data_IF_669369771811
#
_entry.id   IF_669369771811
#
_cell.length_a   1.000
_cell.length_b   1.000
_cell.length_c   1.000
_cell.angle_alpha   90.00
_cell.angle_beta   90.00
_cell.angle_gamma   90.00
#
_symmetry.space_group_name_H-M   'P 1'
#
loop_
_entity.id
_entity.type
_entity.pdbx_description
1 polymer ?
#
# COMPACT_ATOMS: atom_id res chain seq x y z
N UNK A 1 -58.84 -42.63 8.27
CA UNK A 1 -59.34 -40.68 8.67
C UNK A 1 -58.18 -40.04 7.81
N UNK A 2 -58.77 -40.45 6.46
CA UNK A 2 -58.89 -40.14 5.50
C UNK A 2 -59.53 -38.23 5.61
N UNK A 3 -59.28 -37.73 4.26
CA UNK A 3 -59.46 -38.08 2.69
C UNK A 3 -59.55 -36.41 2.25
N UNK A 4 -58.83 -36.60 1.37
CA UNK A 4 -59.73 -36.21 -0.08
C UNK A 4 -60.60 -35.23 -0.16
N UNK A 5 -60.43 -34.32 -0.88
CA UNK A 5 -61.32 -34.38 -2.46
C UNK A 5 -60.77 -33.03 -2.89
N UNK A 6 -60.08 -32.40 -3.91
CA UNK A 6 -61.16 -32.81 -5.32
C UNK A 6 -62.20 -31.40 -5.68
N UNK A 7 -62.55 -31.09 -6.55
CA UNK A 7 -62.12 -30.96 -7.89
C UNK A 7 -61.99 -29.54 -8.64
N UNK A 8 -62.14 -29.16 -10.31
CA UNK A 8 -62.69 -28.67 -11.16
C UNK A 8 -62.82 -27.51 -11.06
N UNK A 9 -62.98 -26.25 -11.51
CA UNK A 9 -62.48 -26.12 -12.86
C UNK A 9 -62.75 -25.30 -13.90
N UNK A 10 -62.02 -24.85 -14.99
CA UNK A 10 -62.85 -24.21 -16.15
C UNK A 10 -63.02 -22.80 -16.38
N UNK A 11 -62.33 -22.22 -17.11
CA UNK A 11 -61.59 -21.50 -17.78
C UNK A 11 -62.16 -19.74 -18.32
N UNK A 12 -61.45 -19.09 -19.05
CA UNK A 12 -61.73 -17.74 -19.89
C UNK A 12 -61.98 -16.23 -19.54
N UNK A 13 -61.19 -15.85 -19.07
CA UNK A 13 -60.60 -14.83 -20.05
C UNK A 13 -59.89 -13.05 -20.01
N UNK A 14 -59.18 -12.77 -20.80
CA UNK A 14 -58.79 -11.46 -21.21
C UNK A 14 -57.18 -10.98 -19.95
N UNK A 15 -56.24 -10.91 -20.41
CA UNK A 15 -55.50 -9.72 -20.03
C UNK A 15 -55.60 -8.62 -19.57
N UNK A 16 -54.82 -8.09 -18.47
CA UNK A 16 -54.50 -6.62 -18.17
C UNK A 16 -53.63 -6.49 -17.13
N UNK A 17 -52.15 -6.60 -18.32
CA UNK A 17 -51.04 -5.62 -17.56
C UNK A 17 -51.20 -4.69 -17.18
N UNK A 18 -50.65 -4.54 -15.74
CA UNK A 18 -50.12 -2.99 -15.43
C UNK A 18 -49.06 -2.69 -15.90
N UNK A 19 -49.19 -1.76 -16.68
CA UNK A 19 -48.01 -0.98 -17.37
C UNK A 19 -46.58 -0.27 -16.63
N UNK A 20 -45.36 -0.81 -16.90
CA UNK A 20 -43.90 0.42 -16.67
C UNK A 20 -43.86 0.67 -17.69
N UNK A 21 -43.58 1.95 -18.40
CA UNK A 21 -43.67 2.39 -19.65
C UNK A 21 -41.62 2.36 -19.48
N UNK A 22 -41.13 1.63 -20.32
CA UNK A 22 -40.12 2.07 -20.50
C UNK A 22 -40.09 2.76 -22.13
N UNK A 23 -39.30 3.85 -21.85
CA UNK A 23 -39.31 4.28 -22.95
C UNK A 23 -37.32 4.11 -23.65
N UNK A 24 -37.54 3.81 -24.38
CA UNK A 24 -37.22 3.65 -25.71
C UNK A 24 -35.48 4.14 -25.95
N UNK A 25 -34.46 3.68 -25.78
CA UNK A 25 -33.79 3.34 -27.19
C UNK A 25 -32.32 2.38 -27.34
N UNK A 26 -32.46 1.31 -27.16
CA UNK A 26 -31.09 0.48 -26.74
C UNK A 26 -31.63 -1.14 -27.44
N UNK A 27 -32.10 -0.84 -28.62
CA UNK A 27 -32.38 -2.43 -29.85
C UNK A 27 -32.34 -1.83 -30.84
N UNK A 28 -30.68 -2.01 -31.69
CA UNK A 28 -30.70 -2.29 -32.86
C UNK A 28 -29.60 -2.10 -33.56
N UNK A 29 -28.51 -2.69 -32.90
CA UNK A 29 -27.23 -3.12 -33.98
C UNK A 29 -27.04 -4.38 -33.56
N UNK A 30 -27.10 -5.28 -34.18
CA UNK A 30 -26.70 -6.99 -34.42
C UNK A 30 -27.11 -7.25 -35.90
N UNK A 31 -26.34 -8.26 -36.22
CA UNK A 31 -26.52 -8.66 -37.68
C UNK A 31 -26.75 -8.72 -38.66
N UNK A 32 -25.48 -8.26 -39.33
CA UNK A 32 -25.38 -8.94 -40.97
C UNK A 32 -23.80 -9.09 -41.56
N UNK A 33 -23.70 -10.02 -41.21
CA UNK A 33 -22.33 -10.56 -41.65
C UNK A 33 -22.93 -10.80 -43.21
N UNK A 34 -21.96 -10.43 -43.98
CA UNK A 34 -21.96 -11.39 -45.67
C UNK A 34 -20.90 -10.71 -46.71
N UNK A 35 -19.75 -10.97 -46.69
CA UNK A 35 -18.80 -10.62 -47.57
C UNK A 35 -18.92 -9.56 -48.76
N UNK A 36 -17.52 -8.64 -48.55
CA UNK A 36 -17.10 -7.99 -49.97
C UNK A 36 -15.81 -7.24 -49.69
N UNK A 37 -14.68 -8.45 -50.11
CA UNK A 37 -13.60 -7.53 -50.34
C UNK A 37 -13.40 -6.34 -50.72
N UNK A 38 -12.51 -5.46 -49.68
CA UNK A 38 -11.47 -4.53 -50.55
C UNK A 38 -11.07 -3.61 -49.78
N UNK A 39 -9.80 -3.39 -49.46
CA UNK A 39 -9.06 -2.15 -48.80
C UNK A 39 -9.92 -0.71 -49.16
N UNK A 40 -9.53 0.44 -47.99
CA UNK A 40 -9.06 1.62 -47.89
C UNK A 40 -9.37 2.37 -46.59
N UNK A 41 -8.09 2.79 -46.24
CA UNK A 41 -7.80 3.59 -45.15
C UNK A 41 -8.35 4.62 -45.53
N UNK A 42 -9.56 4.90 -44.73
CA UNK A 42 -10.32 6.02 -44.40
C UNK A 42 -10.51 6.73 -43.06
N UNK A 43 -9.28 7.11 -42.27
CA UNK A 43 -9.97 7.66 -40.90
C UNK A 43 -11.17 8.11 -40.36
N UNK A 44 -11.74 7.04 -39.45
CA UNK A 44 -13.05 7.22 -38.54
C UNK A 44 -12.31 8.49 -38.16
N UNK A 45 -12.67 9.59 -38.66
CA UNK A 45 -13.00 10.63 -37.26
C UNK A 45 -14.66 10.60 -36.55
N UNK A 46 -13.85 10.01 -35.50
CA UNK A 46 -15.21 10.30 -34.36
C UNK A 46 -15.22 11.42 -33.88
N UNK A 47 -15.97 12.39 -34.37
CA UNK A 47 -16.16 13.61 -33.64
C UNK A 47 -17.58 13.45 -32.59
N UNK A 48 -16.50 13.30 -31.66
CA UNK A 48 -17.49 13.92 -30.21
C UNK A 48 -18.23 14.94 -30.55
N UNK A 49 -19.52 15.52 -30.38
CA UNK A 49 -20.02 16.44 -30.17
C UNK A 49 -19.78 17.09 -28.12
N UNK A 50 -19.13 18.30 -28.45
CA UNK A 50 -18.71 18.95 -27.31
C UNK A 50 -19.56 18.31 -25.55
N UNK A 51 -19.98 17.23 -25.02
CA UNK A 51 -20.45 17.50 -24.11
C UNK A 51 -19.35 17.97 -23.14
N UNK A 52 -20.01 18.80 -22.28
CA UNK A 52 -19.46 19.60 -20.94
C UNK A 52 -19.77 18.24 -20.25
N UNK A 53 -18.45 17.90 -19.95
CA UNK A 53 -18.34 16.56 -18.85
C UNK A 53 -18.20 17.81 -17.46
N UNK A 54 -19.42 18.00 -17.22
CA UNK A 54 -19.72 18.79 -15.48
C UNK A 54 -19.75 17.20 -15.02
N UNK A 55 -18.50 17.16 -14.12
CA UNK A 55 -18.12 16.18 -13.06
C UNK A 55 -19.29 16.92 -11.53
N UNK A 56 -20.30 16.81 -11.81
CA UNK A 56 -20.46 17.15 -10.24
C UNK A 56 -19.98 16.40 -9.04
N UNK A 57 -18.86 17.14 -8.18
CA UNK A 57 -18.78 16.38 -7.83
C UNK A 57 -19.43 16.91 -6.21
N UNK A 58 -19.91 15.20 -5.64
CA UNK A 58 -20.16 14.77 -4.56
C UNK A 58 -19.45 15.60 -3.19
N UNK A 59 -17.91 15.77 -3.33
CA UNK A 59 -16.99 15.99 -2.16
C UNK A 59 -17.14 17.86 -2.23
N UNK A 60 -16.90 17.85 -0.86
CA UNK A 60 -17.01 18.71 0.29
C UNK A 60 -15.70 19.29 -0.26
N UNK A 61 -16.07 20.91 -0.84
CA UNK A 61 -14.63 21.43 -0.81
C UNK A 61 -14.67 22.50 0.23
N UNK A 62 -13.16 22.64 0.31
CA UNK A 62 -12.57 23.31 1.60
C UNK A 62 -12.99 24.81 1.61
N UNK A 63 -12.88 25.44 2.79
CA UNK A 63 -13.35 27.10 2.65
C UNK A 63 -12.36 28.20 2.51
N UNK A 64 -11.11 27.60 2.19
CA UNK A 64 -9.75 27.91 2.27
C UNK A 64 -9.74 28.58 4.01
N UNK A 65 -10.21 28.87 5.15
CA UNK A 65 -10.20 29.25 6.24
C UNK A 65 -9.53 27.92 7.08
N UNK A 66 -8.37 28.57 7.22
CA UNK A 66 -7.77 27.14 7.91
C UNK A 66 -7.68 27.93 9.46
N UNK A 67 -8.44 26.48 9.84
CA UNK A 67 -8.68 26.29 11.69
C UNK A 67 -7.76 25.46 12.30
N UNK A 68 -7.44 25.35 13.98
CA UNK A 68 -6.89 25.01 14.68
C UNK A 68 -7.48 24.45 15.46
N UNK A 69 -7.40 22.97 15.63
CA UNK A 69 -8.19 22.20 16.45
C UNK A 69 -7.38 20.85 17.71
N UNK A 70 -7.56 21.51 18.72
CA UNK A 70 -6.93 20.52 19.79
C UNK A 70 -7.46 19.44 20.26
N UNK A 71 -7.52 18.41 20.03
CA UNK A 71 -7.93 17.42 20.17
C UNK A 71 -7.62 16.31 21.61
N UNK A 72 -8.42 16.13 22.40
CA UNK A 72 -8.04 15.28 23.69
C UNK A 72 -7.59 13.77 23.32
N UNK A 73 -6.30 13.83 23.74
CA UNK A 73 -5.55 12.24 23.14
C UNK A 73 -5.40 11.45 24.79
N UNK A 74 -5.13 10.19 24.47
CA UNK A 74 -4.51 9.52 25.66
C UNK A 74 -3.21 8.97 25.41
N UNK A 75 -2.13 8.82 26.03
CA UNK A 75 -0.64 8.13 25.77
C UNK A 75 -1.02 6.45 24.72
N UNK A 76 -1.72 6.68 23.31
CA UNK A 76 -1.44 5.72 23.02
C UNK A 76 -0.56 5.00 22.39
N UNK A 77 -0.12 3.59 22.33
CA UNK A 77 1.15 3.21 21.67
C UNK A 77 1.01 2.64 19.93
N UNK A 78 -0.21 3.25 19.51
CA UNK A 78 -0.86 2.08 18.15
C UNK A 78 -1.68 3.52 17.41
N UNK A 79 -1.11 4.10 16.50
CA UNK A 79 -1.79 4.59 15.29
C UNK A 79 -2.12 4.53 14.14
N UNK A 80 -3.86 4.59 13.96
CA UNK A 80 -4.05 3.64 12.79
C UNK A 80 -4.40 5.08 11.88
N UNK A 81 -4.00 5.44 10.11
CA UNK A 81 -4.33 6.39 9.91
C UNK A 81 -5.18 6.06 8.25
N UNK A 82 -6.02 6.80 8.07
CA UNK A 82 -6.87 5.83 7.06
C UNK A 82 -6.85 7.14 5.96
N UNK A 83 -6.14 7.73 5.18
CA UNK A 83 -6.16 8.56 4.29
C UNK A 83 -6.69 7.93 3.23
N UNK A 84 -8.22 8.33 3.14
CA UNK A 84 -9.04 7.93 2.38
C UNK A 84 -10.07 9.06 1.71
N UNK A 85 -11.03 9.06 1.12
CA UNK A 85 -12.04 9.68 0.49
C UNK A 85 -11.96 11.23 -0.02
N UNK A 86 -10.42 11.28 -0.89
CA UNK A 86 -9.79 12.65 -1.51
C UNK A 86 -9.61 13.41 -0.86
N UNK A 87 -9.45 13.25 0.52
CA UNK A 87 -8.95 14.10 1.41
C UNK A 87 -7.64 13.82 1.75
N UNK A 88 -6.39 15.08 1.12
CA UNK A 88 -5.06 14.99 1.44
C UNK A 88 -4.50 15.00 2.68
N UNK A 89 -3.84 14.00 3.37
CA UNK A 89 -3.51 14.62 4.64
C UNK A 89 -1.85 13.74 5.03
N UNK A 90 -1.22 14.74 5.82
CA UNK A 90 0.24 15.22 6.21
C UNK A 90 -0.26 15.15 7.52
N UNK A 91 0.57 13.45 7.92
CA UNK A 91 0.91 13.17 9.62
C UNK A 91 1.87 13.64 9.82
N UNK A 92 2.07 14.43 10.89
CA UNK A 92 3.62 14.52 11.62
C UNK A 92 3.51 13.65 13.00
N UNK A 93 4.18 13.01 12.88
CA UNK A 93 4.18 12.29 14.62
C UNK A 93 5.47 11.93 15.14
N UNK A 94 5.86 12.96 16.20
CA UNK A 94 6.95 13.48 17.20
C UNK A 94 6.70 12.32 18.56
N UNK A 95 7.68 11.35 18.48
CA UNK A 95 7.61 10.61 20.17
C UNK A 95 8.90 10.99 20.85
N UNK A 96 8.64 10.59 22.39
CA UNK A 96 9.10 11.44 23.49
C UNK A 96 8.49 12.56 24.11
N UNK A 97 7.64 12.47 23.75
CA UNK A 97 6.99 13.93 24.28
C UNK A 97 5.99 13.36 25.05
N UNK A 98 4.92 14.79 25.46
CA UNK A 98 3.57 14.98 26.46
C UNK A 98 2.45 14.30 25.15
N UNK A 99 1.56 13.63 25.61
CA UNK A 99 0.52 12.82 24.49
C UNK A 99 -0.08 14.59 24.16
N UNK A 100 -0.28 14.63 22.80
CA UNK A 100 -1.03 16.16 22.00
C UNK A 100 -1.62 15.64 20.48
N UNK A 101 -2.89 16.05 20.23
CA UNK A 101 -3.24 15.97 19.34
C UNK A 101 -3.70 17.46 18.62
N UNK A 102 -3.15 17.55 17.49
CA UNK A 102 -3.83 19.42 16.95
C UNK A 102 -3.61 18.83 15.34
N UNK A 103 -4.83 19.09 14.97
CA UNK A 103 -5.26 18.94 13.76
C UNK A 103 -5.40 20.41 12.76
N UNK A 104 -5.34 20.85 12.00
CA UNK A 104 -5.00 22.07 10.86
C UNK A 104 -5.37 22.09 9.67
N UNK A 105 -6.29 22.93 9.23
CA UNK A 105 -7.06 22.48 7.60
C UNK A 105 -8.01 23.50 7.79
N UNK A 106 -8.78 23.45 6.28
CA UNK A 106 -10.48 24.15 6.06
C UNK A 106 -11.09 23.61 7.26
N UNK A 107 -11.40 25.33 7.98
CA UNK A 107 -12.69 24.97 8.89
C UNK A 107 -13.90 23.90 8.85
N UNK A 108 -14.43 23.85 7.57
CA UNK A 108 -15.74 22.99 7.22
C UNK A 108 -15.22 21.94 6.79
N UNK A 109 -14.18 21.22 6.64
CA UNK A 109 -13.87 19.74 6.63
C UNK A 109 -13.11 19.26 8.10
N UNK A 110 -12.93 20.12 9.13
CA UNK A 110 -12.45 19.40 10.13
C UNK A 110 -13.59 18.58 11.26
N UNK A 111 -14.99 19.00 11.13
CA UNK A 111 -15.62 18.51 11.41
C UNK A 111 -15.82 17.00 10.75
N UNK A 112 -15.60 16.95 9.54
CA UNK A 112 -15.66 15.38 8.74
C UNK A 112 -14.51 14.46 9.06
N UNK A 113 -13.52 15.27 9.73
CA UNK A 113 -11.93 14.40 9.84
C UNK A 113 -12.21 13.87 11.81
N UNK A 114 -12.23 12.30 11.84
CA UNK A 114 -12.57 11.86 13.45
C UNK A 114 -11.20 11.31 13.26
N UNK A 115 -11.61 11.36 14.90
CA UNK A 115 -10.59 10.97 16.30
C UNK A 115 -10.73 10.07 17.06
N UNK A 116 -10.80 9.04 16.79
CA UNK A 116 -11.33 7.88 17.86
C UNK A 116 -10.43 6.58 18.42
N UNK A 117 -10.55 5.96 19.55
CA UNK A 117 -9.59 5.18 20.06
C UNK A 117 -10.14 3.83 19.88
N UNK A 118 -10.04 3.00 18.74
CA UNK A 118 -10.80 1.71 18.42
C UNK A 118 -9.72 0.44 19.13
N UNK A 119 -9.69 -0.32 19.88
CA UNK A 119 -8.89 -1.27 19.98
C UNK A 119 -7.69 -1.35 20.27
N UNK A 120 -7.30 0.10 21.26
CA UNK A 120 -6.19 0.39 22.05
C UNK A 120 -5.34 1.43 20.54
N UNK A 121 -6.26 1.18 19.55
CA UNK A 121 -5.24 2.52 18.94
C UNK A 121 -6.16 3.94 18.20
N UNK A 122 -5.22 4.71 18.33
CA UNK A 122 -5.30 6.42 18.08
C UNK A 122 -5.83 5.89 16.54
N UNK A 123 -7.21 6.09 15.71
CA UNK A 123 -7.92 5.99 14.75
C UNK A 123 -7.99 7.38 13.96
N UNK A 124 -7.44 8.30 12.72
CA UNK A 124 -7.58 8.81 12.52
C UNK A 124 -8.58 8.71 10.83
N UNK A 125 -9.66 9.29 10.73
CA UNK A 125 -10.27 9.08 9.62
C UNK A 125 -10.90 9.69 8.93
N UNK A 126 -11.47 9.66 7.87
CA UNK A 126 -12.33 11.50 6.95
C UNK A 126 -13.81 10.38 6.87
N UNK A 127 -15.16 10.87 6.89
CA UNK A 127 -16.26 10.32 6.72
C UNK A 127 -16.83 10.56 5.45
N UNK A 128 -16.34 11.95 4.95
CA UNK A 128 -16.53 12.57 3.96
C UNK A 128 -16.03 12.85 2.59
N UNK A 129 -16.21 12.46 1.43
CA UNK A 129 -15.47 12.78 0.28
C UNK A 129 -15.22 14.48 0.66
N UNK A 130 -13.94 14.92 0.45
CA UNK A 130 -13.28 15.98 0.86
C UNK A 130 -12.31 16.68 -0.24
N UNK A 131 -12.30 17.68 -0.47
CA UNK A 131 -10.77 18.30 -1.26
C UNK A 131 -10.62 19.39 -0.87
N UNK A 132 -9.51 19.36 0.10
CA UNK A 132 -9.04 20.22 1.10
C UNK A 132 -8.26 21.64 0.36
N UNK A 133 -8.41 22.94 0.69
CA UNK A 133 -7.29 23.84 0.02
C UNK A 133 -5.74 23.65 -0.06
N UNK A 134 -5.48 23.09 0.95
CA UNK A 134 -4.61 22.68 1.65
C UNK A 134 -4.33 21.41 2.17
N UNK A 135 -3.16 20.48 1.96
CA UNK A 135 -3.07 19.43 3.05
C UNK A 135 -3.58 19.44 4.75
N UNK A 136 -4.41 18.48 4.79
CA UNK A 136 -5.01 18.53 6.57
C UNK A 136 -3.59 18.05 7.16
N UNK A 137 -3.24 19.14 7.87
CA UNK A 137 -1.80 18.53 8.94
C UNK A 137 -2.54 18.06 10.01
N UNK A 138 -2.24 17.47 10.55
CA UNK A 138 -2.39 16.29 11.73
C UNK A 138 -0.62 16.21 12.56
N UNK A 139 -0.46 16.84 13.85
CA UNK A 139 0.58 16.86 14.75
C UNK A 139 -0.03 16.01 15.67
N UNK A 140 0.59 14.74 15.86
CA UNK A 140 0.78 14.15 16.39
C UNK A 140 1.67 13.35 18.03
N UNK A 141 1.82 14.40 19.15
CA UNK A 141 2.62 13.82 19.86
C UNK A 141 2.92 12.58 21.14
N UNK A 142 3.39 12.30 21.43
CA UNK A 142 3.51 10.64 22.46
C UNK A 142 4.59 10.41 22.35
N UNK A 143 4.80 9.08 24.04
CA UNK A 143 5.46 9.18 24.79
C UNK A 143 6.49 8.04 23.93
N UNK A 144 5.26 7.03 23.21
CA UNK A 144 6.31 6.19 22.95
C UNK A 144 5.19 5.80 21.25
N UNK A 145 5.39 4.72 20.21
CA UNK A 145 4.93 4.51 19.39
C UNK A 145 5.31 3.26 19.18
N UNK A 146 4.74 1.89 19.21
CA UNK A 146 4.98 0.64 18.65
C UNK A 146 4.44 0.25 17.40
N UNK A 147 3.38 0.74 17.16
CA UNK A 147 2.60 0.35 15.82
C UNK A 147 2.26 1.19 14.94
N UNK A 148 2.04 1.28 13.81
CA UNK A 148 1.40 1.90 12.85
C UNK A 148 1.15 1.35 11.74
N UNK A 149 -0.41 1.34 11.43
CA UNK A 149 -0.92 1.30 10.50
C UNK A 149 -1.28 2.40 9.40
N UNK A 150 -0.77 2.69 8.19
CA UNK A 150 -1.69 3.51 7.39
C UNK A 150 -2.32 2.39 6.30
N UNK A 151 -3.42 3.27 5.53
CA UNK A 151 -3.69 3.40 4.30
C UNK A 151 -4.54 4.32 3.85
N UNK A 152 -4.41 4.14 2.29
CA UNK A 152 -4.86 5.29 1.42
C UNK A 152 -3.48 5.83 0.80
N UNK A 153 -3.98 6.90 1.14
CA UNK A 153 -2.66 8.08 -0.03
C UNK A 153 -1.92 9.34 1.49
N UNK A 154 -1.98 8.88 2.36
CA UNK A 154 -1.92 9.95 3.24
C UNK A 154 -0.47 9.50 3.69
N UNK A 155 0.32 11.05 3.80
CA UNK A 155 1.48 11.09 3.97
C UNK A 155 2.03 11.18 5.32
N UNK A 156 2.52 10.15 6.21
CA UNK A 156 2.67 9.86 7.47
C UNK A 156 4.33 10.35 7.44
N UNK A 157 4.81 11.13 8.62
CA UNK A 157 6.62 11.45 9.14
C UNK A 157 6.29 11.15 10.51
N UNK A 158 7.17 10.22 10.46
CA UNK A 158 7.39 9.66 11.99
C UNK A 158 9.00 9.75 12.43
N UNK A 159 8.91 11.07 13.40
CA UNK A 159 10.14 11.31 13.96
C UNK A 159 10.69 10.64 15.73
N UNK A 160 11.75 10.43 15.89
CA UNK A 160 11.78 10.55 17.16
C UNK A 160 12.12 8.62 17.92
N UNK A 161 11.53 8.08 16.81
CA UNK A 161 11.51 6.67 17.83
C UNK A 161 12.29 5.75 18.24
N UNK A 162 12.34 5.63 19.42
CA UNK A 162 13.32 5.06 20.35
C UNK A 162 12.54 3.76 21.24
N UNK A 163 12.73 2.76 20.55
CA UNK A 163 11.54 1.76 20.51
C UNK A 163 12.22 0.17 20.29
N UNK A 164 12.09 -0.19 21.77
CA UNK A 164 12.94 -2.03 21.57
C UNK A 164 12.15 -2.67 20.30
N UNK A 165 10.43 -2.60 20.33
CA UNK A 165 9.91 -2.99 18.62
C UNK A 165 9.09 -1.74 17.83
N UNK A 166 9.47 -2.14 16.57
CA UNK A 166 8.20 -1.07 15.71
C UNK A 166 7.63 -1.70 14.74
N UNK A 167 6.12 -1.94 15.00
CA UNK A 167 5.58 -2.56 13.33
C UNK A 167 4.64 -1.47 12.94
N UNK A 168 5.30 -1.34 11.44
CA UNK A 168 4.51 -0.73 10.24
C UNK A 168 4.08 -1.62 9.37
N UNK A 169 2.64 -0.64 9.16
CA UNK A 169 1.90 -1.92 7.97
C UNK A 169 1.50 0.15 7.20
N UNK A 170 2.02 -0.72 5.94
CA UNK A 170 1.37 0.70 4.54
C UNK A 170 0.47 -0.33 3.89
N UNK A 171 -1.19 -0.02 3.61
CA UNK A 171 -1.76 -0.50 2.57
C UNK A 171 -2.77 0.84 1.88
N UNK A 172 -1.76 0.96 0.71
CA UNK A 172 -2.13 2.01 -0.22
C UNK A 172 -0.90 2.46 -1.05
N UNK A 173 -0.97 3.82 -1.60
CA UNK A 173 -0.09 4.56 -2.50
C UNK A 173 0.78 5.37 -1.24
N UNK A 174 -0.04 5.82 -0.05
CA UNK A 174 0.72 6.61 0.64
C UNK A 174 2.41 6.60 0.92
N UNK A 175 2.65 7.64 1.63
CA UNK A 175 4.16 7.64 1.58
C UNK A 175 4.50 7.38 3.28
N UNK A 176 5.36 6.72 3.98
CA UNK A 176 5.56 6.59 5.23
C UNK A 176 6.96 7.06 5.22
N UNK A 177 7.26 8.02 5.84
CA UNK A 177 8.68 8.37 6.52
C UNK A 177 9.14 7.62 7.84
N UNK A 178 10.24 7.31 7.86
CA UNK A 178 10.92 6.99 10.02
C UNK A 178 12.13 7.36 10.36
N UNK A 179 12.14 7.95 11.20
CA UNK A 179 13.57 8.38 11.76
C UNK A 179 13.73 8.09 13.51
N UNK A 180 14.68 8.10 13.56
CA UNK A 180 15.36 7.41 15.01
C UNK A 180 15.95 6.37 15.01
N UNK A 181 15.78 5.46 15.96
CA UNK A 181 16.27 3.99 16.59
C UNK A 181 15.40 2.81 16.73
N UNK A 182 15.52 2.00 16.32
CA UNK A 182 14.52 0.75 16.66
C UNK A 182 15.34 -0.37 16.93
N UNK A 183 15.18 -1.07 17.98
CA UNK A 183 16.01 -2.51 18.11
C UNK A 183 15.40 -3.72 17.12
N UNK A 184 14.46 -3.56 16.74
CA UNK A 184 13.69 -4.40 15.88
C UNK A 184 12.21 -3.82 14.96
N UNK A 185 12.76 -4.07 14.06
CA UNK A 185 11.68 -3.30 12.80
C UNK A 185 10.75 -4.90 12.06
N UNK A 186 9.57 -4.34 12.26
CA UNK A 186 8.20 -5.28 11.13
C UNK A 186 7.61 -4.40 10.20
N UNK A 187 8.08 -4.39 9.12
CA UNK A 187 7.65 -3.25 8.33
C UNK A 187 6.85 -4.45 6.59
N UNK A 188 5.39 -4.22 6.58
CA UNK A 188 4.57 -4.77 5.72
C UNK A 188 4.48 -3.79 5.15
N UNK A 189 4.17 -3.92 3.43
CA UNK A 189 4.05 -2.97 2.93
C UNK A 189 2.95 -3.84 1.94
N UNK A 190 1.75 -3.96 1.69
CA UNK A 190 0.71 -4.44 0.89
C UNK A 190 0.05 -3.41 0.11
N UNK A 191 0.89 -2.32 -0.58
CA UNK A 191 -0.13 -1.45 -1.97
C UNK A 191 1.26 -1.04 -2.72
N UNK A 192 1.07 0.19 -3.08
CA UNK A 192 2.56 0.68 -3.72
C UNK A 192 2.74 2.22 -3.68
N UNK A 193 3.02 2.49 -2.54
CA UNK A 193 3.26 3.40 -1.53
C UNK A 193 5.05 3.18 -1.39
N UNK A 194 5.03 4.38 -0.53
CA UNK A 194 6.64 3.94 -0.16
C UNK A 194 6.76 4.42 1.24
N UNK A 195 7.68 3.25 1.69
CA UNK A 195 8.16 3.14 3.16
C UNK A 195 9.61 3.37 3.14
N UNK A 196 9.85 4.85 4.02
CA UNK A 196 11.09 5.57 3.20
C UNK A 196 11.62 5.66 4.96
N UNK A 197 12.85 4.87 5.19
CA UNK A 197 13.50 4.31 6.49
C UNK A 197 14.89 4.84 6.92
N UNK A 198 15.50 5.70 5.39
CA UNK A 198 16.77 5.83 5.19
C UNK A 198 17.60 7.09 6.70
N UNK A 199 16.43 7.23 7.13
CA UNK A 199 17.39 8.05 8.58
C UNK A 199 16.46 7.31 9.90
N UNK A 200 16.43 6.10 9.83
CA UNK A 200 16.59 5.04 10.93
C UNK A 200 17.37 4.13 10.83
N UNK A 201 17.57 4.37 12.06
CA UNK A 201 18.94 2.63 12.38
C UNK A 201 18.12 2.01 13.28
N UNK A 202 18.11 0.82 12.27
CA UNK A 202 17.06 -0.66 13.09
C UNK A 202 18.23 -1.68 13.23
N UNK A 203 17.67 -2.54 13.99
CA UNK A 203 18.26 -3.39 14.74
C UNK A 203 18.01 -4.24 13.37
N UNK A 204 17.51 -5.84 14.53
CA UNK A 204 16.96 -7.20 13.45
C UNK A 204 15.37 -6.60 12.68
N UNK A 205 15.64 -6.74 11.33
CA UNK A 205 14.87 -6.56 10.68
C UNK A 205 13.69 -7.49 9.97
N UNK A 206 12.74 -7.84 9.55
CA UNK A 206 11.96 -8.19 8.65
C UNK A 206 10.76 -7.18 8.17
N UNK A 207 11.15 -7.93 6.80
CA UNK A 207 9.98 -6.72 5.55
C UNK A 207 9.21 -7.60 4.61
N UNK A 208 8.44 -7.49 4.80
CA UNK A 208 7.10 -8.16 3.68
C UNK A 208 6.35 -7.27 3.13
N UNK A 209 6.62 -6.99 1.58
CA UNK A 209 6.35 -6.21 0.36
C UNK A 209 5.69 -7.53 -0.32
N UNK A 210 4.42 -6.89 -0.81
CA UNK A 210 3.34 -7.49 -1.46
C UNK A 210 2.43 -6.47 -2.22
N UNK A 211 3.30 -6.04 -3.35
CA UNK A 211 2.62 -4.92 -4.02
C UNK A 211 4.20 -4.72 -5.23
N UNK A 212 3.71 -3.28 -5.27
CA UNK A 212 4.66 -2.62 -6.39
C UNK A 212 5.55 -1.37 -5.83
N UNK A 213 5.15 -1.36 -4.36
CA UNK A 213 5.63 0.00 -4.01
C UNK A 213 7.28 0.07 -3.82
N UNK A 214 7.88 0.68 -3.09
CA UNK A 214 9.62 1.04 -2.35
C UNK A 214 9.10 1.07 -1.12
N UNK A 215 10.06 0.05 -0.75
CA UNK A 215 10.51 0.40 0.87
C UNK A 215 12.51 0.44 0.78
N UNK A 216 12.76 1.78 1.48
CA UNK A 216 14.29 1.97 1.50
C UNK A 216 14.47 1.81 3.19
N UNK A 217 15.68 1.00 3.33
CA UNK A 217 15.96 0.84 4.63
C UNK A 217 17.17 1.77 5.08
N UNK A 218 17.44 2.53 6.46
CA UNK A 218 18.63 3.18 6.43
C UNK A 218 19.69 2.77 7.06
N UNK A 219 19.93 2.53 7.87
CA UNK A 219 21.21 1.33 8.56
C UNK A 219 20.70 0.07 9.44
N UNK A 220 20.60 -0.76 8.72
CA UNK A 220 19.90 -2.30 9.25
C UNK A 220 21.91 -2.39 10.11
N UNK A 221 21.61 -2.78 11.52
CA UNK A 221 22.85 -3.40 12.33
C UNK A 221 21.94 -4.23 13.11
N UNK A 222 22.37 -5.76 12.73
CA UNK A 222 21.87 -6.50 14.08
C UNK A 222 21.87 -7.61 13.26
N UNK A 223 20.87 -8.86 13.98
CA UNK A 223 21.47 -10.65 14.08
C UNK A 223 20.85 -10.97 12.80
N UNK A 224 19.61 -10.24 12.24
CA UNK A 224 18.99 -10.90 11.22
C UNK A 224 18.53 -9.69 10.06
N UNK A 225 18.42 -9.59 9.00
CA UNK A 225 17.53 -9.02 7.71
C UNK A 225 16.76 -10.15 7.13
N UNK A 226 15.47 -10.75 7.62
CA UNK A 226 14.61 -10.91 6.85
C UNK A 226 13.39 -10.36 6.04
N UNK A 227 13.77 -10.47 4.40
CA UNK A 227 13.27 -9.89 3.61
C UNK A 227 12.33 -10.74 3.02
N UNK A 228 10.65 -10.26 2.07
CA UNK A 228 10.18 -10.98 1.15
C UNK A 228 9.74 -9.83 0.18
N UNK A 229 10.21 -10.30 -0.98
CA UNK A 229 9.42 -8.86 -2.05
C UNK A 229 8.57 -9.90 -3.01
N UNK A 230 7.20 -9.84 -2.90
CA UNK A 230 6.35 -10.31 -3.72
C UNK A 230 5.46 -9.40 -4.53
N UNK A 231 5.43 -9.53 -5.40
CA UNK A 231 5.20 -8.64 -6.65
C UNK A 231 6.00 -7.94 -7.74
N UNK A 232 6.50 -6.47 -7.93
CA UNK A 232 7.48 -6.14 -8.68
C UNK A 232 7.74 -4.67 -8.15
N UNK A 233 7.81 -4.92 -6.60
CA UNK A 233 8.07 -3.80 -6.15
C UNK A 233 10.17 -3.55 -5.89
N UNK A 234 10.30 -2.57 -5.07
CA UNK A 234 11.49 -2.53 -5.17
C UNK A 234 12.32 -2.19 -3.34
N UNK A 235 13.10 -3.03 -3.03
CA UNK A 235 13.42 -2.96 -1.73
C UNK A 235 15.04 -2.82 -1.52
N UNK A 236 15.29 -1.96 -0.32
CA UNK A 236 16.75 -0.86 -0.57
C UNK A 236 17.35 -0.91 0.54
N UNK A 237 18.65 -1.63 0.95
CA UNK A 237 18.77 -2.00 2.56
C UNK A 237 20.34 -1.56 2.16
N UNK A 238 21.06 -0.86 4.04
CA UNK A 238 22.45 -0.76 3.92
C UNK A 238 22.28 -1.17 5.38
N UNK A 239 24.09 -1.38 5.60
CA UNK A 239 24.42 -1.63 6.94
C UNK A 239 25.55 -3.22 7.16
N UNK A 240 24.78 -3.53 7.98
CA UNK A 240 25.84 -4.92 8.62
C UNK A 240 24.96 -5.77 9.57
N UNK A 241 25.14 -6.82 9.03
CA UNK A 241 23.98 -7.97 9.37
C UNK A 241 24.60 -9.56 9.78
N UNK A 242 24.23 -10.37 11.06
CA UNK A 242 24.76 -11.71 10.52
C UNK A 242 24.71 -12.28 9.82
N UNK A 243 23.11 -12.55 9.48
CA UNK A 243 22.44 -13.24 8.48
C UNK A 243 21.58 -12.60 7.79
N UNK A 244 21.43 -12.81 6.52
CA UNK A 244 20.61 -12.70 5.63
C UNK A 244 19.42 -13.51 5.14
N UNK A 245 18.09 -12.86 4.99
CA UNK A 245 16.98 -14.33 4.06
C UNK A 245 16.42 -13.46 3.60
N UNK A 246 16.74 -13.82 2.17
CA UNK A 246 16.02 -12.88 1.08
C UNK A 246 15.47 -13.79 0.09
N UNK A 247 13.87 -13.46 -0.07
CA UNK A 247 13.36 -13.61 -1.45
C UNK A 247 12.34 -12.88 -1.40
N UNK A 248 12.73 -13.30 -3.29
CA UNK A 248 11.86 -12.08 -3.99
C UNK A 248 11.35 -13.40 -5.15
N UNK A 249 10.00 -13.11 -5.17
CA UNK A 249 8.73 -13.32 -6.35
C UNK A 249 8.30 -12.54 -6.60
N UNK A 250 8.43 -13.05 -8.38
CA UNK A 250 7.85 -12.21 -9.15
C UNK A 250 9.08 -11.26 -10.05
N UNK A 251 9.09 -10.19 -10.02
CA UNK A 251 9.85 -9.09 -11.10
C UNK A 251 10.09 -8.14 -10.29
N UNK A 252 10.49 -8.04 -8.78
CA UNK A 252 10.56 -6.62 -8.19
C UNK A 252 12.32 -7.19 -7.59
N UNK A 253 12.88 -6.28 -7.65
CA UNK A 253 14.04 -6.30 -6.92
C UNK A 253 15.01 -5.83 -5.53
N UNK A 254 15.39 -7.10 -5.23
CA UNK A 254 16.05 -6.35 -3.86
C UNK A 254 17.77 -6.00 -3.91
N UNK A 255 17.72 -4.26 -3.76
CA UNK A 255 19.56 -4.00 -3.61
C UNK A 255 19.91 -3.70 -2.33
N UNK A 256 20.35 -4.66 -1.96
CA UNK A 256 21.66 -4.79 -0.72
C UNK A 256 23.04 -5.03 -0.99
N UNK A 257 22.92 -4.23 -2.04
CA UNK A 257 24.80 -4.19 -1.95
C UNK A 257 25.50 -3.12 -1.42
N UNK A 258 24.47 -2.75 -0.80
CA UNK A 258 24.76 -1.38 0.54
C UNK A 258 24.99 -2.09 1.79
N UNK A 259 24.52 -3.50 1.91
CA UNK A 259 23.90 -4.42 3.32
C UNK A 259 24.98 -5.43 2.91
N UNK A 260 26.19 -5.66 4.54
CA UNK A 260 26.94 -6.89 4.28
C UNK A 260 26.13 -7.55 5.57
N UNK A 261 26.39 -9.09 4.93
CA UNK A 261 26.18 -10.25 5.37
C UNK A 261 27.31 -11.16 5.90
N UNK A 262 26.99 -11.73 6.68
CA UNK A 262 28.35 -12.65 7.51
C UNK A 262 27.91 -14.14 6.29
N UNK A 263 26.62 -14.36 6.77
CA UNK A 263 25.77 -15.70 5.73
C UNK A 263 24.45 -15.06 5.11
N UNK A 264 24.20 -15.68 4.25
CA UNK A 264 23.20 -15.08 3.38
C UNK A 264 22.18 -16.72 2.76
N UNK A 265 20.96 -16.59 2.60
CA UNK A 265 20.32 -17.28 2.30
C UNK A 265 19.49 -16.72 1.34
N UNK A 266 19.53 -16.50 -0.15
CA UNK A 266 18.82 -16.09 -1.32
C UNK A 266 18.37 -16.77 -2.11
N UNK A 267 16.94 -16.53 -2.61
CA UNK A 267 16.10 -17.11 -3.76
C UNK A 267 15.35 -16.24 -4.62
N UNK A 268 15.39 -16.73 -6.11
CA UNK A 268 14.71 -15.51 -6.71
C UNK A 268 13.59 -16.67 -7.42
N UNK A 269 12.48 -16.08 -7.57
CA UNK A 269 10.85 -16.87 -8.27
C UNK A 269 10.35 -16.32 -9.12
N UNK A 270 10.93 -16.22 -10.90
CA UNK A 270 10.29 -15.38 -11.11
C UNK A 270 11.45 -14.73 -12.26
N UNK A 271 11.29 -12.87 -12.56
CA UNK A 271 12.75 -12.44 -13.11
C UNK A 271 12.99 -11.42 -12.25
N UNK A 272 12.40 -11.22 -11.07
CA UNK A 272 13.37 -10.30 -10.13
C UNK A 272 14.80 -10.74 -9.46
N UNK A 273 15.61 -9.59 -9.20
CA UNK A 273 17.04 -9.93 -8.93
C UNK A 273 17.28 -9.07 -7.24
N UNK A 274 18.24 -9.71 -7.18
CA UNK A 274 18.96 -9.77 -5.63
C UNK A 274 19.66 -9.26 -5.72
N UNK A 275 21.08 -8.21 -5.33
CA UNK A 275 22.35 -7.82 -4.79
C UNK A 275 22.17 -8.09 -3.58
N UNK A 276 24.04 -8.46 -3.30
CA UNK A 276 24.27 -8.31 -1.83
C UNK A 276 25.27 -8.16 -1.58
N UNK A 277 26.07 -8.29 -0.58
CA UNK A 277 27.61 -8.14 -0.13
C UNK A 277 28.02 -9.23 1.15
N UNK A 278 28.28 -10.32 1.08
CA UNK A 278 28.59 -11.71 2.02
C UNK A 278 30.06 -11.69 1.84
N UNK A 279 30.33 -12.29 3.33
CA UNK A 279 31.69 -13.07 3.98
C UNK A 279 32.32 -14.08 4.10
N UNK A 280 30.95 -14.99 4.80
CA UNK A 280 31.94 -16.20 5.40
C UNK A 280 30.87 -17.45 3.91
N UNK A 281 29.12 -17.57 3.96
CA UNK A 281 28.51 -18.73 3.35
C UNK A 281 27.51 -17.83 2.80
N UNK A 282 27.30 -18.37 1.71
CA UNK A 282 26.03 -17.98 0.58
C UNK A 282 25.49 -19.64 0.31
N UNK A 283 23.94 -19.07 0.25
CA UNK A 283 23.35 -20.33 -0.46
C UNK A 283 22.28 -19.63 -1.44
N UNK A 284 22.16 -19.77 -2.34
CA UNK A 284 21.42 -18.69 -3.33
C UNK A 284 20.56 -20.37 -4.07
N UNK A 285 19.68 -19.46 -4.60
CA UNK A 285 18.30 -20.66 -5.60
C UNK A 285 17.64 -19.89 -6.53
N UNK A 286 17.85 -19.83 -7.54
CA UNK A 286 17.37 -19.09 -9.05
C UNK A 286 16.31 -20.18 -9.73
N UNK A 287 15.25 -19.52 -9.51
CA UNK A 287 13.93 -20.08 -10.56
C UNK A 287 13.28 -19.26 -11.14
N UNK A 288 13.89 -19.59 -12.72
CA UNK A 288 13.14 -18.34 -13.61
C UNK A 288 14.21 -17.52 -14.46
N UNK A 289 14.33 -16.49 -14.88
CA UNK A 289 14.94 -15.33 -15.26
C UNK A 289 15.72 -14.25 -14.81
N UNK A 290 15.16 -14.23 -12.90
CA UNK A 290 15.92 -12.99 -11.97
C UNK A 290 17.36 -14.04 -12.12
N UNK A 291 18.16 -13.10 -11.63
CA UNK A 291 19.67 -12.67 -11.02
C UNK A 291 19.76 -12.83 -9.58
N UNK A 292 20.58 -13.33 -9.06
CA UNK A 292 21.71 -13.19 -7.74
C UNK A 292 23.14 -12.99 -7.97
N UNK A 293 23.36 -11.25 -7.82
CA UNK A 293 24.38 -10.97 -7.72
C UNK A 293 25.09 -11.32 -6.30
N UNK A 294 26.53 -11.60 -6.21
CA UNK A 294 26.93 -11.98 -4.43
C UNK A 294 28.28 -10.64 -4.72
N UNK A 295 28.08 -10.53 -4.14
CA UNK A 295 29.81 -9.59 -4.08
C UNK A 295 30.63 -9.80 -2.57
N UNK A 296 31.67 -10.13 -2.73
CA UNK A 296 32.66 -10.87 -1.77
C UNK A 296 33.19 -11.90 -2.31
N UNK A 297 34.25 -12.60 -1.25
CA UNK A 297 34.44 -13.71 -1.30
C UNK A 297 33.78 -15.12 -0.47
N UNK A 298 32.84 -15.34 -0.55
CA UNK A 298 32.50 -16.17 0.82
C UNK A 298 33.55 -17.80 0.56
N UNK A 299 33.95 -18.07 1.66
CA UNK A 299 33.98 -19.31 1.86
C UNK A 299 33.06 -20.41 1.44
N UNK A 300 32.27 -20.39 1.66
CA UNK A 300 31.51 -21.66 1.43
C UNK A 300 29.86 -21.10 0.57
N UNK A 301 29.74 -22.11 -0.65
CA UNK A 301 29.03 -21.70 -1.80
C UNK A 301 28.10 -22.82 -1.85
N UNK A 302 26.92 -22.32 -1.84
CA UNK A 302 25.66 -23.35 -2.22
C UNK A 302 24.73 -22.57 -3.38
N UNK A 303 25.34 -23.10 -4.73
CA UNK A 303 24.42 -22.53 -5.53
C UNK A 303 23.46 -23.34 -6.52
N UNK A 304 21.97 -23.30 -6.76
CA UNK A 304 21.14 -23.79 -6.87
C UNK A 304 20.42 -22.95 -7.97
N UNK A 305 21.04 -23.41 -9.26
CA UNK A 305 20.20 -22.70 -10.62
C UNK A 305 21.10 -22.24 -11.25
N UNK A 306 21.45 -21.48 -12.53
CA UNK A 306 22.47 -21.03 -13.67
C UNK A 306 22.46 -19.32 -13.30
N UNK A 307 21.80 -18.89 -12.68
CA UNK A 307 21.84 -17.10 -12.58
C UNK A 307 22.83 -16.76 -11.57
N UNK A 308 23.57 -16.64 -10.37
CA UNK A 308 24.12 -16.45 -9.91
C UNK A 308 25.73 -15.85 -10.59
N UNK A 309 25.57 -14.73 -10.01
CA UNK A 309 27.23 -14.00 -10.41
C UNK A 309 27.94 -13.62 -9.06
N UNK A 310 29.21 -14.33 -9.17
CA UNK A 310 30.05 -13.25 -7.86
C UNK A 310 31.04 -12.30 -8.46
N UNK A 311 31.18 -11.56 -7.89
CA UNK A 311 32.14 -10.32 -7.83
C UNK A 311 32.57 -10.05 -6.36
N UNK A 312 34.31 -9.79 -7.06
CA UNK A 312 34.81 -9.66 -5.77
C UNK A 312 35.27 -8.37 -6.01
#
# INVERSE_FOLDING_TARGET
>A
MDASNNDKGISMRQRTAFTLSCSDTLARVLCAAAIGSATLLTGCVIVVPGGSWSSDSTAIKGDGRIAIETRPVTGLTALEVEGRRRLDMQVDVQVGGTPGLTVEGDANLLPHLHTDVRAGALRIWSDSEAVATQPVRIRYTLPRLEKLETSGYASTYVGGLANDTFHVVQRGSGRIELRGRVARLDAVNSGSGSLLADALEAGSTRVTMNGSGRISLGAVRGDELRAGVYGSGELTARGDVRAADVSVHGSGDAHLAGLRSERADLATNGSGSIDIAVSNRVQTQTNGSGRITVYGDPAERGVLGKRTTFVR
#
